data_IF_074985071899
#
_entry.id   IF_074985071899
#
_cell.length_a   1.000
_cell.length_b   1.000
_cell.length_c   1.000
_cell.angle_alpha   90.00
_cell.angle_beta   90.00
_cell.angle_gamma   90.00
#
_symmetry.space_group_name_H-M   'P 1'
#
loop_
_entity.id
_entity.type
_entity.pdbx_description
1 polymer ?
#
# COMPACT_ATOMS: atom_id res chain seq x y z
N UNK A 1 -5.70 -28.24 -17.16
CA UNK A 1 -5.38 -27.72 -15.59
C UNK A 1 -6.32 -26.85 -15.25
N UNK A 2 -7.29 -26.95 -14.36
CA UNK A 2 -8.32 -26.02 -14.10
C UNK A 2 -7.52 -24.71 -13.66
N UNK A 3 -7.92 -23.44 -14.84
CA UNK A 3 -7.41 -21.85 -13.74
C UNK A 3 -7.55 -22.01 -12.61
N UNK A 4 -6.80 -21.93 -11.93
CA UNK A 4 -7.65 -21.70 -10.19
C UNK A 4 -7.33 -20.03 -10.15
N UNK A 5 -8.66 -19.39 -9.61
CA UNK A 5 -9.19 -18.06 -9.85
C UNK A 5 -8.20 -17.57 -9.29
N UNK A 6 -8.80 -16.21 -10.08
CA UNK A 6 -7.64 -15.30 -9.11
C UNK A 6 -7.59 -14.94 -7.49
N UNK A 7 -6.73 -14.28 -7.37
CA UNK A 7 -7.09 -14.14 -5.57
C UNK A 7 -7.44 -12.74 -5.72
N UNK A 8 -8.16 -12.60 -4.87
CA UNK A 8 -9.07 -11.24 -3.93
C UNK A 8 -8.55 -10.70 -2.71
N UNK A 9 -9.06 -9.60 -2.03
CA UNK A 9 -8.34 -9.17 -1.11
C UNK A 9 -8.93 -10.09 0.44
N UNK A 10 -9.74 -10.96 0.00
CA UNK A 10 -9.89 -11.86 1.24
C UNK A 10 -9.10 -12.99 1.24
N UNK A 11 -8.19 -13.30 -0.12
CA UNK A 11 -7.35 -14.16 -0.11
C UNK A 11 -5.96 -13.54 0.44
N UNK A 12 -5.96 -12.82 1.23
CA UNK A 12 -4.18 -12.04 1.79
C UNK A 12 -4.52 -11.55 2.76
N UNK A 13 -3.74 -11.75 3.27
CA UNK A 13 -2.57 -11.18 4.68
C UNK A 13 -2.71 -9.75 4.32
N UNK A 14 -3.46 -8.58 4.63
CA UNK A 14 -3.05 -7.58 4.33
C UNK A 14 -2.23 -6.29 5.60
N UNK A 15 -1.29 -6.02 5.53
CA UNK A 15 -1.24 -4.88 6.75
C UNK A 15 -0.71 -3.70 6.64
N UNK A 16 -0.41 -2.79 7.38
CA UNK A 16 -0.72 -1.38 7.18
C UNK A 16 0.50 -0.89 8.36
N UNK A 17 1.41 -0.01 7.80
CA UNK A 17 2.18 0.79 8.63
C UNK A 17 2.84 1.80 8.30
N UNK A 18 2.59 3.25 9.15
CA UNK A 18 3.01 4.86 8.80
C UNK A 18 3.79 5.13 9.31
N UNK A 19 4.91 5.52 9.24
CA UNK A 19 6.62 6.40 9.05
C UNK A 19 6.15 7.27 9.29
N UNK A 20 7.38 8.34 9.68
CA UNK A 20 7.46 10.24 9.45
C UNK A 20 7.67 9.74 8.17
N UNK A 21 7.75 10.63 7.24
CA UNK A 21 7.95 11.01 5.97
C UNK A 21 8.87 12.17 6.30
N UNK A 22 10.19 11.50 5.16
CA UNK A 22 11.63 12.45 5.10
C UNK A 22 11.16 13.97 4.42
N UNK A 23 10.43 13.02 3.50
CA UNK A 23 9.87 14.34 2.32
C UNK A 23 9.09 15.85 3.16
N UNK A 24 10.16 16.70 3.26
CA UNK A 24 9.56 17.66 3.95
C UNK A 24 7.88 18.54 4.10
N UNK A 25 6.94 18.60 4.80
CA UNK A 25 5.86 19.11 4.12
C UNK A 25 6.22 20.15 3.95
N UNK A 26 5.73 20.18 2.83
CA UNK A 26 5.55 21.97 2.18
C UNK A 26 5.95 21.87 0.65
N UNK A 27 5.66 21.54 -0.03
CA UNK A 27 5.80 22.59 -1.12
C UNK A 27 4.79 24.14 -1.23
N UNK A 28 5.54 25.39 -1.35
CA UNK A 28 4.97 26.50 -0.76
C UNK A 28 3.46 26.74 -1.08
N UNK A 29 2.44 26.04 -2.18
CA UNK A 29 1.74 26.00 -2.59
C UNK A 29 0.04 25.06 -1.22
N UNK A 30 0.87 24.79 -0.07
CA UNK A 30 0.06 24.50 0.76
C UNK A 30 -0.41 25.26 1.68
N UNK A 31 -0.09 26.72 1.55
CA UNK A 31 0.08 27.54 3.10
C UNK A 31 -0.15 27.71 4.22
N UNK A 32 0.71 28.54 4.66
CA UNK A 32 1.47 28.61 5.82
C UNK A 32 0.49 28.51 7.08
N UNK A 33 -0.58 28.49 6.69
CA UNK A 33 -1.48 27.91 8.13
C UNK A 33 -1.60 26.43 8.04
N UNK A 34 -1.72 25.48 7.20
CA UNK A 34 -1.58 24.17 7.20
C UNK A 34 -0.23 23.70 7.66
N UNK A 35 0.79 24.20 6.59
CA UNK A 35 2.37 23.80 7.79
C UNK A 35 2.54 24.01 9.36
N UNK A 36 1.86 25.08 9.74
CA UNK A 36 2.01 25.38 10.59
C UNK A 36 1.25 24.48 12.01
N UNK A 37 0.12 23.92 11.37
CA UNK A 37 -1.00 22.75 11.86
C UNK A 37 -0.21 21.46 11.97
N UNK A 38 0.48 21.05 10.55
CA UNK A 38 1.32 19.64 10.30
C UNK A 38 2.40 19.56 11.52
N UNK A 39 3.28 21.00 11.93
CA UNK A 39 4.36 20.76 12.55
C UNK A 39 4.32 20.81 14.11
N UNK A 40 3.16 21.54 14.26
CA UNK A 40 1.85 21.39 15.72
C UNK A 40 1.74 19.62 16.28
N UNK A 41 1.40 19.14 15.35
CA UNK A 41 0.75 18.29 15.37
C UNK A 41 2.29 16.65 15.32
N UNK A 42 3.27 16.40 14.68
CA UNK A 42 4.60 16.64 14.70
C UNK A 42 5.72 16.54 15.65
N UNK A 43 5.42 17.77 16.27
CA UNK A 43 6.22 17.92 17.66
C UNK A 43 5.40 17.59 18.54
N UNK A 44 4.39 16.88 18.86
CA UNK A 44 3.46 15.79 19.36
C UNK A 44 3.52 14.03 19.33
N UNK A 45 4.20 13.97 18.70
CA UNK A 45 4.80 12.63 18.20
C UNK A 45 3.87 12.35 17.02
N UNK A 46 2.84 12.91 16.65
CA UNK A 46 1.45 12.50 15.54
C UNK A 46 2.72 12.15 14.32
N UNK A 47 2.59 11.01 13.66
CA UNK A 47 3.37 10.38 12.43
C UNK A 47 2.18 10.37 11.55
N UNK A 48 0.71 10.73 11.82
CA UNK A 48 -0.24 10.86 10.73
C UNK A 48 -0.47 12.33 10.19
N UNK A 49 -0.11 13.65 11.24
CA UNK A 49 0.47 14.64 10.68
C UNK A 49 1.27 14.75 9.22
N UNK A 50 1.99 13.95 9.04
CA UNK A 50 2.85 14.08 7.76
C UNK A 50 3.50 12.32 7.64
N UNK A 51 2.48 11.40 6.94
CA UNK A 51 3.31 10.05 7.04
C UNK A 51 3.72 9.80 5.69
N UNK A 52 4.69 8.36 5.28
CA UNK A 52 4.59 7.82 4.84
C UNK A 52 3.84 6.50 4.97
N UNK A 53 2.62 6.15 4.12
CA UNK A 53 1.94 4.82 4.67
C UNK A 53 2.64 3.63 3.92
N UNK A 54 2.74 2.46 4.58
CA UNK A 54 2.80 1.33 3.30
C UNK A 54 1.72 0.52 3.71
N UNK A 55 1.24 -0.14 2.46
CA UNK A 55 0.11 -1.37 2.65
C UNK A 55 0.91 -2.41 1.90
N UNK A 56 0.80 -3.25 2.72
CA UNK A 56 1.37 -5.07 2.16
C UNK A 56 0.53 -5.86 2.42
N UNK A 57 0.47 -6.26 1.00
CA UNK A 57 -0.51 -7.91 0.72
C UNK A 57 0.31 -9.30 0.74
N UNK A 58 0.05 -10.32 1.68
CA UNK A 58 1.11 -11.36 1.54
C UNK A 58 -0.12 -12.61 1.45
N UNK A 59 0.71 -13.88 0.61
CA UNK A 59 0.00 -14.76 0.61
C UNK A 59 0.70 -16.17 0.28
N UNK A 60 1.63 -17.05 0.65
CA UNK A 60 2.27 -17.79 0.79
C UNK A 60 3.68 -16.82 0.95
N UNK A 61 4.37 -17.79 -0.20
CA UNK A 61 5.49 -16.69 -0.73
C UNK A 61 5.40 -15.83 -1.16
N UNK A 62 4.21 -14.97 -1.82
CA UNK A 62 4.25 -13.67 -2.50
C UNK A 62 3.98 -12.71 -1.45
N UNK A 63 4.65 -11.83 -1.78
CA UNK A 63 4.09 -10.37 -1.08
C UNK A 63 4.52 -8.95 -1.51
N UNK A 64 4.07 -8.38 -1.37
CA UNK A 64 3.82 -6.48 -2.46
C UNK A 64 3.44 -5.90 -0.91
N UNK A 65 3.82 -4.89 -1.99
CA UNK A 65 3.68 -3.77 -1.13
C UNK A 65 3.83 -2.19 -1.97
N UNK A 66 2.75 -1.22 -1.30
CA UNK A 66 2.68 0.17 -2.21
C UNK A 66 2.59 0.75 -0.69
N UNK A 67 3.84 1.94 -1.39
CA UNK A 67 3.96 3.18 -0.69
C UNK A 67 3.25 4.47 -0.28
N UNK A 68 2.17 5.36 -0.14
CA UNK A 68 2.24 6.56 -0.46
C UNK A 68 2.68 7.59 0.34
N UNK A 69 3.37 8.76 0.02
CA UNK A 69 4.22 9.21 0.88
C UNK A 69 3.26 10.70 0.79
N UNK A 70 3.48 11.77 2.01
CA UNK A 70 2.78 13.33 1.71
C UNK A 70 1.53 13.18 2.59
N UNK A 71 1.22 11.96 3.62
CA UNK A 71 -0.28 11.95 3.92
C UNK A 71 -0.13 12.87 5.20
N UNK A 72 -1.12 13.17 4.95
CA UNK A 72 -1.97 13.93 6.55
C UNK A 72 -3.36 13.44 6.78
N UNK A 73 -3.39 12.50 7.80
CA UNK A 73 -4.76 11.76 7.85
C UNK A 73 -4.78 12.62 9.68
N UNK A 74 -6.04 12.20 10.23
CA UNK A 74 -6.29 12.57 11.33
C UNK A 74 -5.37 11.12 12.25
N UNK A 75 -5.72 9.95 11.71
CA UNK A 75 -5.52 8.52 12.37
C UNK A 75 -5.35 7.19 11.32
N UNK A 76 -5.33 6.55 12.29
CA UNK A 76 -5.10 5.24 11.05
C UNK A 76 -6.77 4.64 10.40
N UNK A 77 -7.71 5.27 11.28
CA UNK A 77 -8.97 5.24 10.91
C UNK A 77 -9.21 5.78 9.80
N UNK A 78 -9.21 6.97 9.82
CA UNK A 78 -9.32 7.66 8.58
C UNK A 78 -8.46 7.75 7.34
N UNK A 79 -7.16 6.99 7.41
CA UNK A 79 -6.93 6.57 6.34
C UNK A 79 -7.65 5.30 5.72
N UNK A 80 -7.93 4.86 6.45
CA UNK A 80 -8.84 3.45 6.15
C UNK A 80 -9.69 3.56 5.86
N UNK A 81 -10.35 4.67 5.75
CA UNK A 81 -11.76 4.82 4.90
C UNK A 81 -12.49 4.20 3.86
N UNK A 82 -13.72 3.40 4.02
CA UNK A 82 -13.75 2.28 2.48
C UNK A 82 -14.12 3.26 1.05
N UNK A 83 -13.50 2.81 -0.16
CA UNK A 83 -13.60 3.11 -1.39
C UNK A 83 -12.45 4.61 -1.54
N UNK A 84 -11.60 4.61 -0.46
CA UNK A 84 -10.39 5.30 -0.21
C UNK A 84 -8.69 4.80 -0.97
N UNK A 85 -7.93 5.56 -0.35
CA UNK A 85 -6.18 4.82 -1.34
C UNK A 85 -5.98 3.70 -0.70
N UNK A 86 -6.38 3.29 0.95
CA UNK A 86 -6.26 1.99 1.48
C UNK A 86 -6.77 0.71 0.56
N UNK A 87 -7.85 1.04 -0.26
CA UNK A 87 -8.62 -0.11 -0.78
C UNK A 87 -8.12 -0.25 -2.29
N UNK A 88 -7.40 0.56 -2.67
CA UNK A 88 -7.32 0.81 -4.40
C UNK A 88 -5.14 0.09 -3.90
N UNK A 89 -4.80 0.67 -3.24
CA UNK A 89 -3.38 0.24 -2.67
C UNK A 89 -3.84 -1.39 -2.07
N UNK A 90 -4.50 -1.64 -1.37
CA UNK A 90 -4.44 -2.70 -0.99
C UNK A 90 -4.62 -3.98 -2.40
N UNK A 91 -5.88 -3.44 -3.02
CA UNK A 91 -6.18 -3.92 -4.37
C UNK A 91 -5.23 -4.28 -5.41
N UNK A 92 -4.26 -3.10 -5.63
CA UNK A 92 -2.97 -2.97 -6.47
C UNK A 92 -2.20 -3.85 -5.95
N UNK A 93 -1.63 -4.43 -4.46
CA UNK A 93 -0.77 -5.37 -4.45
C UNK A 93 -1.63 -6.56 -4.66
N UNK A 94 -2.86 -7.10 -4.33
CA UNK A 94 -3.49 -8.35 -4.92
C UNK A 94 -2.99 -8.65 -6.51
N UNK A 95 -3.31 -7.27 -7.27
CA UNK A 95 -3.12 -7.44 -8.86
C UNK A 95 -1.91 -8.05 -9.22
N UNK A 96 -0.71 -7.55 -8.50
CA UNK A 96 0.50 -7.56 -8.59
C UNK A 96 0.81 -8.90 -8.20
N UNK A 97 0.58 -9.61 -7.32
CA UNK A 97 0.67 -11.23 -6.52
C UNK A 97 -0.05 -12.05 -7.90
N UNK A 98 -1.06 -11.30 -8.18
CA UNK A 98 -1.97 -11.92 -9.60
C UNK A 98 -1.18 -12.27 -10.36
N UNK A 99 -0.15 -11.23 -10.89
CA UNK A 99 0.23 -11.06 -12.42
C UNK A 99 1.96 -11.69 -11.70
N UNK A 100 2.34 -12.00 -10.55
CA UNK A 100 3.74 -12.82 -10.24
C UNK A 100 3.42 -14.62 -10.33
N UNK A 101 2.08 -14.59 -9.89
CA UNK A 101 2.13 -16.01 -9.82
C UNK A 101 1.02 -16.69 -11.68
N UNK A 102 0.78 -15.75 -12.26
CA UNK A 102 0.37 -16.08 -13.78
C UNK A 102 1.37 -16.10 -14.18
N UNK A 103 2.77 -15.29 -14.35
CA UNK A 103 3.86 -15.63 -14.51
C UNK A 103 4.47 -16.28 -14.47
N UNK A 104 4.65 -17.11 -13.43
CA UNK A 104 5.13 -18.08 -13.26
C UNK A 104 4.50 -19.60 -13.67
N UNK A 105 3.20 -20.09 -13.54
CA UNK A 105 2.33 -20.33 -14.06
C UNK A 105 2.99 -20.82 -15.61
N UNK A 106 2.86 -19.79 -16.31
CA UNK A 106 2.69 -19.80 -17.66
C UNK A 106 4.01 -20.31 -17.81
N UNK A 107 5.01 -20.07 -17.02
CA UNK A 107 6.72 -20.48 -17.52
C UNK A 107 7.15 -22.01 -17.37
N UNK A 108 6.11 -22.60 -16.21
CA UNK A 108 6.59 -23.87 -15.47
C UNK A 108 5.79 -24.78 -16.76
N UNK A 109 4.62 -23.81 -17.36
CA UNK A 109 3.61 -24.71 -18.34
C UNK A 109 5.06 -24.87 -19.47
N UNK A 110 5.27 -23.56 -20.16
CA UNK A 110 6.57 -24.06 -21.25
C UNK A 110 7.86 -24.54 -21.22
N UNK A 111 7.61 -25.14 -20.00
CA UNK A 111 9.33 -25.91 -19.58
C UNK A 111 8.96 -27.37 -19.82
N UNK A 112 7.42 -27.54 -18.92
CA UNK A 112 6.98 -29.33 -19.07
C UNK A 112 6.97 -29.68 -20.51
N UNK A 113 6.85 -28.70 -21.36
CA UNK A 113 6.59 -29.11 -23.02
C UNK A 113 7.52 -29.35 -23.92
N UNK A 114 8.94 -28.63 -22.76
CA UNK A 114 10.18 -29.30 -23.34
C UNK A 114 10.94 -30.42 -22.82
N UNK A 115 10.56 -30.99 -21.89
CA UNK A 115 10.85 -32.08 -21.65
C UNK A 115 9.89 -33.68 -22.44
#
# INVERSE_FOLDING_TARGET
>A
MKVKRRLTRADVKVSLSAEYDEISPLPDEMGEKYCAMIRKRLDQGDVWAWAAVTVTATVGEFTESMTLHGCCYKDEKDFMQPNWYYDDMANDCVNKINAKIDRMVNWMEKESVLQ
#
